data_IF_145773919785
#
_entry.id   IF_145773919785
#
_cell.length_a   1.000
_cell.length_b   1.000
_cell.length_c   1.000
_cell.angle_alpha   90.00
_cell.angle_beta   90.00
_cell.angle_gamma   90.00
#
_symmetry.space_group_name_H-M   'P 1'
#
loop_
_entity.id
_entity.type
_entity.pdbx_description
1 polymer ?
#
# COMPACT_ATOMS: atom_id res chain seq x y z
N UNK A 1 -9.62 8.27 7.94
CA UNK A 1 -10.13 8.64 6.48
C UNK A 1 -10.60 6.92 6.19
N UNK A 2 -11.34 7.26 5.30
CA UNK A 2 -12.55 5.84 5.37
C UNK A 2 -11.89 5.97 3.61
N UNK A 3 -11.51 4.32 3.66
CA UNK A 3 -11.52 3.46 2.11
C UNK A 3 -12.73 2.77 1.45
N UNK A 4 -13.02 2.60 0.38
CA UNK A 4 -14.06 1.65 0.32
C UNK A 4 -13.45 1.46 -1.15
N UNK A 5 -13.94 -0.08 -1.66
CA UNK A 5 -14.25 -0.66 -3.11
C UNK A 5 -15.06 -0.54 -4.02
N UNK A 6 -15.35 0.20 -5.11
CA UNK A 6 -16.55 0.54 -5.32
C UNK A 6 -16.37 -0.11 -7.27
N UNK A 7 -17.48 -0.23 -7.31
CA UNK A 7 -17.89 -1.00 -8.88
C UNK A 7 -17.73 0.27 -9.61
N UNK A 8 -16.85 0.45 -11.12
CA UNK A 8 -16.62 1.49 -11.83
C UNK A 8 -18.03 1.62 -12.47
N UNK A 9 -18.46 0.61 -13.04
CA UNK A 9 -19.48 0.78 -14.01
C UNK A 9 -21.06 1.27 -13.27
N UNK A 10 -21.46 0.76 -12.48
CA UNK A 10 -22.58 1.18 -11.46
C UNK A 10 -22.08 2.27 -10.79
N UNK A 11 -21.06 2.45 -10.16
CA UNK A 11 -20.42 3.40 -8.96
C UNK A 11 -21.23 3.34 -7.62
N UNK A 12 -21.61 1.68 -7.70
CA UNK A 12 -21.72 1.26 -6.03
C UNK A 12 -20.66 0.62 -5.31
N UNK A 13 -20.57 1.28 -4.41
CA UNK A 13 -19.79 1.11 -3.66
C UNK A 13 -20.23 -0.43 -3.15
N UNK A 14 -18.99 -1.51 -3.36
CA UNK A 14 -19.12 -2.97 -2.82
C UNK A 14 -18.68 -2.98 -1.41
N UNK A 15 -17.56 -2.06 -0.57
CA UNK A 15 -17.24 -2.38 0.74
C UNK A 15 -16.46 -1.33 1.25
N UNK A 16 -16.45 -1.25 2.30
CA UNK A 16 -14.90 -0.37 2.96
C UNK A 16 -14.02 -0.95 3.37
N UNK A 17 -13.07 -0.83 2.94
CA UNK A 17 -11.24 -1.71 3.18
C UNK A 17 -10.82 -0.94 4.93
N UNK A 18 -10.96 0.59 5.16
CA UNK A 18 -10.61 1.10 6.39
C UNK A 18 -12.04 1.87 6.67
N UNK A 19 -12.08 1.87 7.75
CA UNK A 19 -13.09 2.45 8.86
C UNK A 19 -12.85 2.43 9.69
N UNK A 20 -13.00 3.99 10.63
CA UNK A 20 -12.40 4.78 11.74
C UNK A 20 -12.44 4.32 12.98
N UNK A 21 -13.02 2.34 12.69
CA UNK A 21 -12.90 1.82 14.24
C UNK A 21 -12.46 0.74 14.39
N UNK A 22 -11.13 0.56 13.72
CA UNK A 22 -9.75 -0.57 13.76
C UNK A 22 -8.49 0.15 14.15
N UNK A 23 -7.90 -0.20 15.64
CA UNK A 23 -7.27 0.36 16.45
C UNK A 23 -6.01 0.03 15.76
N UNK A 24 -5.76 -0.63 14.57
CA UNK A 24 -4.49 -1.23 14.23
C UNK A 24 -3.64 -0.49 13.28
N UNK A 25 -4.01 0.93 13.02
CA UNK A 25 -3.33 1.35 11.93
C UNK A 25 -3.47 3.27 12.70
N UNK A 26 -2.40 3.53 13.22
CA UNK A 26 -2.58 5.03 13.86
C UNK A 26 -2.18 6.04 12.82
N UNK A 27 -2.72 5.94 11.60
CA UNK A 27 -2.73 6.99 9.76
C UNK A 27 -2.27 6.50 9.32
N UNK A 28 -3.30 6.55 8.53
CA UNK A 28 -2.96 6.69 6.72
C UNK A 28 -2.70 8.17 6.20
N UNK A 29 -1.96 9.32 6.80
CA UNK A 29 -1.92 10.20 6.53
C UNK A 29 -0.67 10.60 5.23
N UNK A 30 -1.56 11.05 4.08
CA UNK A 30 -1.17 11.21 2.99
C UNK A 30 -1.29 9.96 1.62
N UNK A 31 -2.55 10.34 1.02
CA UNK A 31 -3.25 9.71 0.16
C UNK A 31 -3.54 10.04 -1.16
N UNK A 32 -2.61 11.02 -1.51
CA UNK A 32 -2.37 12.12 -2.94
C UNK A 32 -1.75 10.33 -4.17
N UNK A 33 -1.18 10.11 -3.22
CA UNK A 33 0.02 9.22 -3.90
C UNK A 33 0.24 7.80 -3.42
N UNK A 34 0.28 7.16 -2.18
CA UNK A 34 0.59 5.81 -1.70
C UNK A 34 -0.05 4.32 -2.13
N UNK A 35 -0.70 4.27 -2.70
CA UNK A 35 -0.86 2.83 -3.71
C UNK A 35 -1.29 2.56 -4.82
N UNK A 36 -0.61 1.37 -5.77
CA UNK A 36 -0.74 0.94 -6.50
C UNK A 36 -1.42 -0.85 -6.42
N UNK A 37 -2.42 -1.18 -8.31
CA UNK A 37 -2.45 -2.02 -8.51
C UNK A 37 -1.66 -3.40 -8.87
N UNK A 38 -1.68 -4.24 -7.90
CA UNK A 38 -0.97 -5.48 -9.22
C UNK A 38 -2.21 -5.54 -10.64
N UNK A 39 -1.36 -5.89 -11.70
CA UNK A 39 -1.54 -5.97 -13.42
C UNK A 39 -2.72 -7.28 -13.06
N UNK A 40 -3.20 -8.00 -12.37
CA UNK A 40 -4.19 -9.01 -12.10
C UNK A 40 -5.55 -8.42 -11.49
N UNK A 41 -5.21 -7.22 -10.72
CA UNK A 41 -6.31 -6.24 -10.42
C UNK A 41 -7.01 -6.87 -8.81
N UNK A 42 -5.97 -8.13 -8.37
CA UNK A 42 -6.66 -9.11 -6.97
C UNK A 42 -6.33 -7.94 -6.05
N UNK A 43 -4.90 -7.43 -5.65
CA UNK A 43 -3.85 -6.57 -4.81
C UNK A 43 -3.59 -5.43 -4.99
N UNK A 44 -3.99 -5.07 -3.75
CA UNK A 44 -3.64 -2.91 -3.76
C UNK A 44 -2.16 -3.37 -3.04
N UNK A 45 -1.05 -2.69 -3.58
CA UNK A 45 0.25 -2.74 -2.39
C UNK A 45 -0.07 -1.05 -2.03
N UNK A 46 0.14 -0.63 -0.70
CA UNK A 46 -0.08 0.80 -0.58
C UNK A 46 1.56 0.99 0.76
N UNK A 47 2.03 2.18 1.45
CA UNK A 47 2.45 2.28 2.47
C UNK A 47 1.52 2.21 3.58
N UNK A 48 2.07 1.71 4.94
CA UNK A 48 1.91 2.19 6.10
C UNK A 48 2.74 2.59 7.14
N UNK A 49 2.20 3.19 8.13
CA UNK A 49 3.67 3.60 9.23
C UNK A 49 2.80 2.76 10.50
N UNK A 50 3.39 1.79 10.91
CA UNK A 50 3.57 1.04 11.92
C UNK A 50 4.44 0.97 12.92
N UNK A 51 4.03 1.15 14.36
CA UNK A 51 5.41 0.77 15.11
C UNK A 51 6.58 1.80 14.72
N UNK A 52 6.58 2.93 14.26
CA UNK A 52 7.38 4.28 14.14
C UNK A 52 8.48 3.33 12.63
N UNK A 53 7.69 2.73 11.84
CA UNK A 53 8.81 1.91 10.33
C UNK A 53 7.22 2.02 9.55
N UNK A 54 7.84 2.71 8.58
CA UNK A 54 7.14 2.61 7.38
C UNK A 54 7.25 1.01 6.55
N UNK A 55 6.44 0.30 6.41
CA UNK A 55 5.99 -0.93 5.75
C UNK A 55 5.16 -0.47 4.20
N UNK A 56 5.56 -1.76 3.96
CA UNK A 56 4.94 -1.86 2.32
C UNK A 56 4.02 -3.13 2.34
N UNK A 57 2.70 -2.38 2.89
CA UNK A 57 1.65 -3.60 2.91
C UNK A 57 1.20 -3.93 1.33
N UNK A 58 0.57 -5.43 1.24
CA UNK A 58 -0.40 -5.90 0.53
C UNK A 58 -1.34 -6.22 0.78
N UNK A 59 -2.74 -6.29 0.30
CA UNK A 59 -3.91 -6.34 0.44
C UNK A 59 -4.27 -7.20 -0.37
N UNK A 60 -5.21 -7.92 -0.17
CA UNK A 60 -5.87 -8.83 -1.19
C UNK A 60 -7.41 -8.10 -1.27
N UNK A 61 -7.84 -7.21 -2.68
CA UNK A 61 -9.08 -6.39 -2.52
C UNK A 61 -10.19 -6.96 -2.42
N UNK A 62 -10.38 -8.64 -2.86
CA UNK A 62 -11.39 -9.19 -2.99
C UNK A 62 -12.31 -9.88 -1.88
N UNK A 63 -11.24 -10.34 -0.73
CA UNK A 63 -11.43 -10.67 0.52
C UNK A 63 -11.02 -9.55 1.73
N UNK A 64 -10.12 -8.40 1.14
CA UNK A 64 -10.33 -7.46 2.21
C UNK A 64 -8.66 -7.98 3.25
N UNK A 65 -8.33 -8.93 3.08
CA UNK A 65 -7.55 -9.64 3.82
C UNK A 65 -6.56 -8.99 3.23
N UNK A 66 -5.01 -8.45 4.53
CA UNK A 66 -3.90 -7.87 4.69
C UNK A 66 -3.10 -9.66 4.18
N UNK A 67 -2.43 -9.14 2.89
CA UNK A 67 -1.93 -10.54 3.15
C UNK A 67 -0.12 -10.95 3.16
N UNK A 68 0.38 -9.37 3.16
CA UNK A 68 1.44 -9.24 3.71
C UNK A 68 1.90 -7.90 4.05
N UNK A 69 2.97 -7.68 5.42
CA UNK A 69 3.62 -6.59 5.54
C UNK A 69 5.10 -6.14 5.59
N UNK A 70 5.95 -5.64 4.75
CA UNK A 70 7.10 -5.84 4.64
C UNK A 70 7.67 -4.76 5.02
N UNK A 71 8.85 -5.02 6.08
CA UNK A 71 9.69 -3.69 6.97
C UNK A 71 10.84 -3.71 6.27
N UNK A 72 11.30 -2.21 5.25
CA UNK A 72 12.17 -2.00 4.86
C UNK A 72 13.13 -1.84 5.72
N UNK A 73 13.73 -2.28 6.48
CA UNK A 73 14.86 -2.10 7.38
C UNK A 73 15.90 -0.63 6.77
N UNK A 74 16.36 -0.11 7.09
CA UNK A 74 17.46 0.74 6.92
C UNK A 74 16.88 2.15 5.93
N UNK A 75 15.59 2.19 5.57
CA UNK A 75 14.99 3.38 4.89
C UNK A 75 14.22 4.07 6.31
N UNK A 76 14.62 6.01 6.04
CA UNK A 76 14.00 6.27 7.00
C UNK A 76 12.13 6.27 6.72
N UNK A 77 12.08 6.49 5.16
CA UNK A 77 10.35 6.36 4.76
C UNK A 77 10.80 5.95 3.27
N UNK A 78 9.58 5.21 2.88
CA UNK A 78 9.37 4.35 1.47
C UNK A 78 7.66 5.39 0.93
N UNK A 79 8.18 5.56 -0.45
CA UNK A 79 6.70 6.37 -0.94
C UNK A 79 6.56 5.74 -2.35
N UNK A 80 5.43 6.03 -2.98
CA UNK A 80 5.01 6.41 -4.33
C UNK A 80 5.24 4.48 -4.69
N UNK A 81 5.01 3.33 -4.25
CA UNK A 81 4.75 1.91 -4.76
C UNK A 81 4.65 1.75 -6.25
N UNK A 82 4.97 1.00 -6.65
CA UNK A 82 4.77 0.64 -8.15
C UNK A 82 4.59 -0.64 -8.34
N UNK A 83 3.68 -1.60 -9.24
CA UNK A 83 4.19 -2.73 -9.32
C UNK A 83 4.14 -2.99 -10.65
N UNK A 84 5.41 -3.93 -10.80
CA UNK A 84 6.12 -4.42 -12.29
C UNK A 84 5.06 -4.68 -12.68
N UNK A 85 4.88 -5.21 -14.70
CA UNK A 85 4.13 -5.26 -15.21
C UNK A 85 3.78 -6.75 -15.27
N UNK A 86 4.61 -8.08 -14.52
CA UNK A 86 4.40 -8.89 -14.62
C UNK A 86 4.17 -9.36 -13.30
N UNK A 87 4.07 -8.81 -12.35
CA UNK A 87 3.41 -8.66 -10.98
C UNK A 87 4.75 -9.28 -10.13
N UNK A 88 5.72 -9.40 -10.90
CA UNK A 88 6.82 -10.54 -9.40
C UNK A 88 7.90 -9.05 -8.78
N UNK A 89 7.17 -7.64 -8.81
CA UNK A 89 8.19 -6.91 -8.70
C UNK A 89 7.41 -5.81 -7.84
N UNK A 90 7.63 -4.87 -7.05
CA UNK A 90 7.11 -3.47 -6.58
C UNK A 90 8.73 -2.82 -6.51
N UNK A 91 8.70 -1.56 -7.24
CA UNK A 91 9.53 -0.14 -6.89
C UNK A 91 8.30 0.82 -5.96
N UNK A 92 9.56 1.62 -5.26
CA UNK A 92 8.99 2.29 -4.74
C UNK A 92 10.43 3.64 -4.61
N UNK A 93 10.44 5.16 -3.78
CA UNK A 93 10.93 5.93 -3.61
C UNK A 93 11.36 5.29 -2.05
N UNK A 94 12.48 5.09 -1.95
CA UNK A 94 13.45 5.31 -0.47
C UNK A 94 14.02 6.07 0.29
N UNK A 95 14.12 7.00 1.02
CA UNK A 95 14.54 7.73 1.51
C UNK A 95 15.58 7.40 2.79
N UNK A 96 17.38 7.49 2.26
CA UNK A 96 18.08 7.12 3.34
C UNK A 96 19.50 8.61 3.15
N UNK A 97 19.27 8.53 4.74
CA UNK A 97 20.53 9.55 5.23
C UNK A 97 20.12 10.93 4.64
N UNK A 98 18.63 11.58 4.23
CA UNK A 98 18.89 12.30 3.31
C UNK A 98 18.20 12.55 2.41
N UNK A 99 18.44 11.96 1.29
CA UNK A 99 18.44 11.08 0.13
C UNK A 99 17.58 10.00 -0.24
N UNK A 100 16.56 10.23 -1.53
CA UNK A 100 15.76 9.61 -1.66
C UNK A 100 16.28 9.21 -2.89
N UNK A 101 16.11 7.87 -3.33
CA UNK A 101 16.40 6.78 -4.43
C UNK A 101 15.47 5.98 -4.78
N UNK A 102 15.42 5.19 -5.87
CA UNK A 102 14.68 4.10 -6.28
C UNK A 102 15.02 2.70 -5.69
N UNK A 103 13.88 2.18 -5.13
CA UNK A 103 14.66 0.66 -4.55
C UNK A 103 13.47 -0.30 -5.61
N UNK A 104 13.81 -1.95 -5.49
CA UNK A 104 12.82 -2.28 -5.74
C UNK A 104 12.41 -3.49 -4.68
N UNK A 105 11.29 -4.42 -4.21
CA UNK A 105 11.32 -5.25 -3.75
C UNK A 105 10.72 -6.35 -4.53
N UNK A 106 11.27 -8.04 -4.52
CA UNK A 106 10.88 -8.89 -5.10
C UNK A 106 9.88 -9.70 -4.28
N UNK A 107 8.83 -9.88 -5.09
CA UNK A 107 7.70 -10.63 -4.18
C UNK A 107 7.12 -12.18 -4.63
#
# INVERSE_FOLDING_TARGET
MDMFVADVETGRILRPLQRNETPVIDGIRYLDSSGSWSPDSRRLAFVVLAGGNHQLAIMDVTSGRLEDRIVIDQLGAIQNPAWSPDGSRIVFTGLKGGGSDLYAYDL
#
